data_IF_785007851131
#
_entry.id   IF_785007851131
#
_cell.length_a   1.000
_cell.length_b   1.000
_cell.length_c   1.000
_cell.angle_alpha   90.00
_cell.angle_beta   90.00
_cell.angle_gamma   90.00
#
_symmetry.space_group_name_H-M   'P 1'
#
loop_
_entity.id
_entity.type
_entity.pdbx_description
1 polymer ?
#
# COMPACT_ATOMS: atom_id res chain seq x y z
N UNK A 1 -3.64 -5.12 -20.16
CA UNK A 1 -2.97 -3.63 -19.20
C UNK A 1 -1.45 -3.91 -19.43
N UNK A 2 -0.42 -3.08 -18.89
CA UNK A 2 0.82 -3.56 -18.90
C UNK A 2 0.93 -3.28 -17.29
N UNK A 3 1.31 -4.63 -17.32
CA UNK A 3 1.58 -4.57 -15.96
C UNK A 3 3.17 -3.91 -15.44
N UNK A 4 3.15 -3.10 -14.43
CA UNK A 4 4.11 -2.67 -13.55
C UNK A 4 5.24 -3.81 -12.72
N UNK A 5 5.87 -4.40 -13.00
CA UNK A 5 6.48 -5.09 -11.90
C UNK A 5 6.90 -4.70 -10.31
N UNK A 6 7.55 -3.32 -10.94
CA UNK A 6 7.61 -2.28 -9.45
C UNK A 6 6.61 -2.39 -8.62
N UNK A 7 5.34 -2.31 -9.13
CA UNK A 7 4.06 -2.62 -8.01
C UNK A 7 3.73 -3.68 -7.56
N UNK A 8 4.45 -4.84 -7.48
CA UNK A 8 3.62 -6.18 -6.77
C UNK A 8 4.44 -6.71 -6.05
N UNK A 9 4.27 -5.66 -4.63
CA UNK A 9 4.83 -6.01 -3.52
C UNK A 9 4.78 -7.14 -3.15
N UNK A 10 5.64 -7.98 -2.47
CA UNK A 10 5.89 -9.62 -2.25
C UNK A 10 4.52 -9.56 -0.85
N UNK A 11 4.89 -8.68 -0.15
CA UNK A 11 3.64 -8.93 1.15
C UNK A 11 1.75 -8.39 0.17
N UNK A 12 1.82 -8.17 -0.64
CA UNK A 12 -0.04 -8.26 -1.67
C UNK A 12 -0.55 -6.27 -1.39
N UNK A 13 0.57 -5.59 -0.70
CA UNK A 13 -0.06 -4.73 -0.50
C UNK A 13 0.03 -3.93 -2.31
N UNK A 14 -0.31 -3.65 -3.34
CA UNK A 14 -0.42 -3.19 -4.16
C UNK A 14 0.53 -2.03 -4.42
N UNK A 15 1.06 -1.60 -5.30
CA UNK A 15 1.73 0.04 -5.04
C UNK A 15 0.41 1.30 -6.00
N UNK A 16 0.03 0.16 -6.82
CA UNK A 16 -0.77 1.41 -8.03
C UNK A 16 -1.90 2.17 -7.62
N UNK A 17 -2.45 1.13 -6.12
CA UNK A 17 -3.23 1.78 -5.38
C UNK A 17 -3.05 2.98 -3.90
N UNK A 18 -1.68 2.83 -4.32
CA UNK A 18 -0.91 3.66 -2.76
C UNK A 18 -0.89 4.91 -2.59
N UNK A 19 -1.57 5.52 -1.25
CA UNK A 19 -1.87 6.93 -1.54
C UNK A 19 -0.14 7.88 -1.75
N UNK A 20 0.76 7.30 -1.04
CA UNK A 20 2.36 7.89 -1.39
C UNK A 20 2.44 7.65 -3.16
N UNK A 21 2.31 6.48 -3.88
CA UNK A 21 2.73 6.14 -5.34
C UNK A 21 1.41 7.63 -5.74
N UNK A 22 0.33 6.98 -5.96
CA UNK A 22 -0.55 8.18 -6.05
C UNK A 22 0.03 9.81 -6.44
N UNK A 23 0.03 10.00 -5.12
CA UNK A 23 0.50 11.89 -4.75
C UNK A 23 1.74 11.48 -5.39
N UNK A 24 2.72 11.34 -5.46
CA UNK A 24 4.11 11.35 -6.11
C UNK A 24 3.57 11.35 -7.44
N UNK A 25 3.06 10.08 -8.22
CA UNK A 25 2.85 9.99 -10.02
C UNK A 25 1.99 11.46 -10.38
N UNK A 26 1.01 12.26 -9.78
CA UNK A 26 0.16 12.93 -10.09
C UNK A 26 0.88 14.10 -9.58
N UNK A 27 1.93 14.10 -8.80
CA UNK A 27 2.44 15.75 -8.73
C UNK A 27 1.14 16.45 -7.77
N UNK A 28 1.23 15.72 -6.85
CA UNK A 28 -0.28 16.19 -5.91
C UNK A 28 -0.30 16.53 -4.82
N UNK A 29 0.45 18.41 -4.69
CA UNK A 29 1.10 18.70 -3.48
C UNK A 29 0.34 18.88 -2.39
N UNK A 30 -1.04 18.92 -2.53
CA UNK A 30 -2.21 19.07 -1.67
C UNK A 30 -2.21 17.36 -0.81
N UNK A 31 -2.06 16.89 -1.92
CA UNK A 31 -2.38 15.50 -1.22
C UNK A 31 -0.97 15.00 -0.15
N UNK A 32 -0.13 15.25 -1.27
CA UNK A 32 1.49 14.96 -0.48
C UNK A 32 1.37 15.91 1.46
N UNK A 33 0.55 17.13 1.43
CA UNK A 33 0.82 17.84 2.92
C UNK A 33 0.00 17.04 3.35
N UNK A 34 -1.33 16.40 2.93
CA UNK A 34 -2.40 15.36 3.59
C UNK A 34 -1.28 14.26 4.67
N UNK A 35 -0.73 13.87 3.61
CA UNK A 35 0.16 12.52 3.80
C UNK A 35 1.20 12.94 4.62
N UNK A 36 1.68 13.87 4.89
CA UNK A 36 2.75 14.65 6.09
C UNK A 36 1.91 14.55 6.80
N UNK A 37 0.54 15.34 7.24
CA UNK A 37 0.13 15.44 8.51
C UNK A 37 0.15 14.04 9.20
N UNK A 38 -0.97 13.35 8.27
CA UNK A 38 -1.07 12.35 8.58
C UNK A 38 -0.07 11.60 9.44
N UNK A 39 1.14 11.22 8.40
CA UNK A 39 2.40 10.42 9.22
C UNK A 39 3.07 11.50 10.42
N UNK A 40 3.13 12.68 10.48
CA UNK A 40 3.67 13.34 11.84
C UNK A 40 2.67 12.91 12.55
N UNK A 41 1.49 12.27 12.69
CA UNK A 41 0.59 12.24 14.33
C UNK A 41 -0.51 12.86 14.40
N UNK A 42 -0.50 13.97 12.71
CA UNK A 42 -1.81 15.36 13.13
C UNK A 42 -3.04 14.55 13.38
N UNK A 43 -3.57 13.46 12.93
CA UNK A 43 -4.63 13.03 12.71
C UNK A 43 -4.58 11.58 13.79
N UNK A 44 -5.23 11.96 14.70
CA UNK A 44 -5.78 11.35 15.79
C UNK A 44 -6.05 9.69 15.39
N UNK A 45 -5.88 8.49 15.91
CA UNK A 45 -6.06 7.57 15.59
C UNK A 45 -5.59 6.79 14.37
N UNK A 46 -4.61 7.72 13.55
CA UNK A 46 -4.69 7.29 11.72
C UNK A 46 -3.12 6.96 11.88
N UNK A 47 -2.23 7.05 12.50
CA UNK A 47 -0.93 6.53 12.49
C UNK A 47 -0.03 7.50 12.86
N UNK A 48 1.32 7.62 13.01
CA UNK A 48 2.42 8.01 13.28
C UNK A 48 3.23 7.00 12.66
N UNK A 49 4.29 7.27 11.77
CA UNK A 49 5.54 7.20 11.56
C UNK A 49 6.20 7.17 12.27
N UNK A 50 7.17 5.90 12.50
CA UNK A 50 8.36 5.67 13.18
C UNK A 50 9.22 7.00 12.31
N UNK A 51 9.83 7.62 13.24
CA UNK A 51 11.05 8.73 11.97
C UNK A 51 10.82 9.75 11.16
N UNK A 52 9.29 10.06 11.79
CA UNK A 52 8.94 10.72 10.96
C UNK A 52 9.02 12.76 10.85
N UNK A 53 9.50 12.66 11.81
CA UNK A 53 9.72 14.18 12.53
C UNK A 53 10.50 15.18 11.35
N UNK A 54 11.32 14.44 10.61
CA UNK A 54 11.91 15.67 9.60
C UNK A 54 11.27 15.36 8.20
N UNK A 55 10.33 14.79 8.04
CA UNK A 55 9.80 14.32 6.46
C UNK A 55 8.92 15.25 5.74
N UNK A 56 9.00 16.01 5.20
CA UNK A 56 8.57 16.70 3.65
C UNK A 56 7.66 16.03 2.54
N UNK A 57 6.72 17.42 2.05
CA UNK A 57 6.60 16.95 1.13
C UNK A 57 7.12 16.59 -0.23
N UNK A 58 8.64 16.62 -0.13
CA UNK A 58 9.82 15.98 -1.09
C UNK A 58 10.03 14.36 -1.19
N UNK A 59 9.82 14.25 0.05
CA UNK A 59 10.08 12.74 0.51
C UNK A 59 8.78 12.10 0.36
N UNK A 60 7.66 12.62 0.58
CA UNK A 60 6.51 11.68 0.04
C UNK A 60 6.26 11.46 -2.33
N UNK A 61 7.76 10.71 -1.88
CA UNK A 61 8.32 9.94 -2.90
C UNK A 61 8.47 8.60 -3.14
N UNK A 62 7.73 8.11 -4.39
CA UNK A 62 8.14 6.61 -4.84
C UNK A 62 7.54 6.38 -5.77
N UNK A 63 8.41 5.23 -6.41
CA UNK A 63 8.30 4.44 -7.42
C UNK A 63 7.96 3.41 -7.54
N UNK A 64 7.64 2.80 -6.29
CA UNK A 64 6.69 0.88 -6.21
C UNK A 64 7.37 0.33 -5.10
N UNK A 65 7.55 -0.94 -4.86
CA UNK A 65 7.64 -1.70 -3.66
C UNK A 65 9.25 -2.26 -3.66
N UNK A 66 9.06 -2.47 -5.04
CA UNK A 66 10.29 -3.31 -6.18
C UNK A 66 11.38 -2.53 -6.79
N UNK A 67 10.93 -1.18 -7.21
CA UNK A 67 11.72 -0.03 -7.91
C UNK A 67 13.00 0.29 -6.62
N UNK A 68 13.64 1.33 -7.20
CA UNK A 68 14.45 1.71 -6.64
C UNK A 68 14.72 2.90 -5.76
N UNK A 69 13.76 3.43 -6.46
CA UNK A 69 12.82 4.67 -5.77
C UNK A 69 11.76 4.32 -4.44
N UNK A 70 12.18 4.34 -3.25
CA UNK A 70 11.40 3.59 -2.32
C UNK A 70 10.75 4.94 -1.40
N UNK A 71 9.90 4.99 -0.98
CA UNK A 71 9.28 6.08 0.48
C UNK A 71 10.29 5.13 1.64
N UNK A 72 10.68 6.18 2.33
CA UNK A 72 11.48 5.84 3.02
C UNK A 72 11.36 4.67 4.34
N UNK A 73 9.98 4.80 5.27
CA UNK A 73 9.52 3.80 5.63
C UNK A 73 9.51 2.36 4.67
N UNK A 74 9.17 2.17 3.56
CA UNK A 74 9.33 0.86 2.51
C UNK A 74 10.82 0.72 2.45
N UNK A 75 11.83 1.21 2.50
CA UNK A 75 13.15 1.02 2.19
C UNK A 75 13.59 -0.10 3.27
N UNK A 76 13.05 -0.22 4.83
CA UNK A 76 13.29 -1.40 5.71
C UNK A 76 12.43 -1.59 5.93
N UNK A 77 11.89 -3.16 5.58
CA UNK A 77 10.87 -4.39 5.21
C UNK A 77 11.37 -5.68 5.26
N UNK A 78 11.38 -6.06 6.51
CA UNK A 78 11.96 -7.84 6.61
C UNK A 78 10.96 -8.41 5.88
N UNK A 79 9.66 -8.18 5.37
CA UNK A 79 8.91 -9.39 4.53
C UNK A 79 9.86 -9.03 3.46
N UNK A 80 9.78 -8.22 2.66
CA UNK A 80 10.82 -8.17 1.32
C UNK A 80 12.30 -8.95 1.01
N UNK A 81 12.64 -8.67 2.06
CA UNK A 81 14.07 -9.23 2.57
C UNK A 81 14.12 -11.00 2.10
N UNK A 82 12.96 -11.43 3.85
CA UNK A 82 12.53 -12.61 3.78
C UNK A 82 12.20 -13.48 2.03
N UNK A 83 11.59 -12.69 1.14
CA UNK A 83 10.87 -13.30 -0.13
C UNK A 83 12.12 -12.99 -1.24
N UNK A 84 13.21 -12.50 -0.90
CA UNK A 84 14.38 -12.09 -1.32
C UNK A 84 15.07 -13.68 -1.11
N UNK A 85 15.34 -14.17 0.11
CA UNK A 85 16.26 -14.78 0.79
C UNK A 85 15.64 -16.21 0.08
N UNK A 86 14.21 -16.34 0.33
CA UNK A 86 13.40 -17.51 -0.13
C UNK A 86 13.50 -17.51 -1.89
N UNK A 87 14.09 -16.46 -2.70
CA UNK A 87 14.14 -16.70 -3.48
C UNK A 87 12.40 -16.31 -4.03
N UNK A 88 11.43 -16.08 -3.19
CA UNK A 88 10.43 -15.82 -3.84
C UNK A 88 9.74 -14.48 -4.42
N UNK A 89 8.86 -14.79 -5.57
CA UNK A 89 8.29 -13.50 -5.80
C UNK A 89 7.28 -12.93 -5.13
N UNK A 90 6.64 -13.48 -3.69
CA UNK A 90 5.97 -12.71 -2.67
C UNK A 90 5.38 -13.79 -2.16
N UNK A 91 4.67 -13.18 -0.92
CA UNK A 91 4.61 -14.00 0.09
C UNK A 91 3.17 -14.89 -0.36
N UNK A 92 2.25 -15.04 -1.38
CA UNK A 92 1.53 -15.95 -1.69
C UNK A 92 2.37 -17.34 -2.34
N UNK A 93 3.51 -17.66 -2.37
CA UNK A 93 4.52 -18.82 -2.80
C UNK A 93 5.05 -19.34 -1.22
N UNK A 94 4.54 -18.77 -0.17
CA UNK A 94 5.10 -19.41 1.31
C UNK A 94 4.12 -20.19 1.87
N UNK A 95 4.55 -21.45 1.75
CA UNK A 95 3.26 -22.49 2.74
C UNK A 95 3.23 -21.79 4.34
N UNK A 96 4.18 -21.38 4.87
CA UNK A 96 3.59 -20.57 6.09
C UNK A 96 3.24 -19.90 6.63
N UNK A 97 2.42 -18.98 5.59
CA UNK A 97 1.33 -17.72 5.59
C UNK A 97 0.51 -17.79 6.30
N UNK A 98 0.02 -17.06 7.23
CA UNK A 98 0.79 -15.89 7.59
C UNK A 98 1.58 -16.44 8.53
N UNK A 99 3.10 -16.11 8.09
CA UNK A 99 3.74 -16.51 9.21
C UNK A 99 4.44 -14.67 10.21
N UNK A 100 5.22 -14.92 11.14
CA UNK A 100 5.50 -13.31 11.98
C UNK A 100 5.77 -12.68 11.54
N UNK A 101 6.18 -12.36 10.21
CA UNK A 101 6.48 -11.17 9.82
C UNK A 101 5.17 -10.70 9.34
N UNK A 102 4.34 -10.98 9.18
CA UNK A 102 2.35 -10.86 8.54
C UNK A 102 1.92 -10.72 10.15
N UNK A 103 2.18 -11.47 10.88
CA UNK A 103 1.62 -11.33 12.30
C UNK A 103 2.16 -10.15 13.65
N UNK A 104 3.39 -9.68 12.99
CA UNK A 104 4.31 -8.72 13.68
C UNK A 104 3.96 -7.25 12.86
N UNK A 105 3.31 -7.15 11.69
CA UNK A 105 3.07 -5.96 10.89
C UNK A 105 2.47 -4.73 11.62
N UNK A 106 3.39 -4.10 11.64
CA UNK A 106 2.74 -2.73 12.94
C UNK A 106 1.63 -2.36 12.21
N UNK A 107 1.25 -2.04 10.65
CA UNK A 107 0.03 -0.64 10.53
C UNK A 107 -1.32 -2.05 10.46
N UNK A 108 -2.00 -1.75 11.20
CA UNK A 108 -3.06 -2.36 11.36
C UNK A 108 -4.45 -2.51 9.96
N UNK A 109 -4.26 -1.74 9.15
CA UNK A 109 -4.98 -1.37 7.55
C UNK A 109 -4.30 -2.60 7.06
N UNK A 110 -2.93 -1.82 6.97
CA UNK A 110 -1.78 -3.35 5.80
C UNK A 110 -2.12 -4.40 6.43
N UNK A 111 -1.94 -4.96 7.53
CA UNK A 111 -2.00 -6.15 7.81
C UNK A 111 -3.32 -6.75 7.66
N UNK A 112 -4.62 -6.57 7.63
CA UNK A 112 -6.05 -6.61 7.10
C UNK A 112 -5.93 -7.01 5.67
N UNK A 113 -5.38 -6.05 5.09
CA UNK A 113 -5.02 -6.10 3.38
C UNK A 113 -3.82 -7.16 2.93
N UNK A 114 -3.00 -7.51 3.57
CA UNK A 114 -2.14 -8.51 3.68
C UNK A 114 -2.43 -9.73 3.95
N UNK A 115 -3.05 -9.84 4.72
CA UNK A 115 -3.94 -11.25 4.85
C UNK A 115 -5.03 -11.51 4.35
N UNK A 116 -6.20 -10.37 3.53
CA UNK A 116 -6.50 -10.99 2.58
C UNK A 116 -6.32 -10.81 1.33
N UNK A 117 -4.80 -10.20 0.19
CA UNK A 117 -4.66 -10.03 -0.74
C UNK A 117 -3.61 -11.25 -1.22
N UNK A 118 -3.17 -11.70 0.04
CA UNK A 118 -2.08 -12.97 -0.17
C UNK A 118 -3.07 -14.31 -0.52
N UNK A 119 -4.06 -14.79 0.27
CA UNK A 119 -4.49 -16.09 0.21
C UNK A 119 -5.43 -15.49 -1.07
N UNK A 120 -6.02 -14.16 -1.96
CA UNK A 120 -6.33 -13.86 -2.91
C UNK A 120 -5.51 -14.18 -4.08
N UNK A 121 -4.56 -13.76 -4.22
CA UNK A 121 -3.28 -13.83 -4.88
C UNK A 121 -2.68 -15.43 -5.03
N UNK A 122 -2.90 -16.46 -4.19
CA UNK A 122 -2.48 -17.99 -4.45
C UNK A 122 -3.85 -18.62 -5.64
N UNK A 123 -4.75 -17.83 -5.14
CA UNK A 123 -5.93 -18.54 -5.49
C UNK A 123 -6.12 -18.62 -7.16
N UNK A 124 -6.09 -16.86 -7.75
CA UNK A 124 -6.37 -16.38 -8.77
C UNK A 124 -5.08 -16.14 -9.71
N UNK A 125 -3.98 -16.45 -9.25
CA UNK A 125 -2.91 -15.63 -9.68
C UNK A 125 -2.26 -14.31 -9.54
N UNK A 126 -1.04 -14.17 -9.85
CA UNK A 126 -0.74 -12.44 -9.92
C UNK A 126 -1.60 -11.85 -11.00
N UNK A 127 -1.91 -12.22 -11.92
CA UNK A 127 -2.54 -10.81 -12.87
C UNK A 127 -3.50 -10.54 -12.93
N UNK A 128 -4.53 -11.43 -12.70
CA UNK A 128 -5.95 -11.06 -11.92
C UNK A 128 -6.13 -10.25 -10.37
N UNK A 129 -5.26 -10.72 -9.71
CA UNK A 129 -4.56 -10.07 -8.55
C UNK A 129 -4.88 -8.66 -8.43
N UNK A 130 -3.85 -8.21 -9.59
CA UNK A 130 -3.42 -7.23 -9.32
C UNK A 130 -4.61 -6.11 -10.30
N UNK A 131 -5.80 -6.80 -11.11
CA UNK A 131 -7.18 -6.41 -11.70
C UNK A 131 -8.08 -5.99 -10.52
N UNK A 132 -7.80 -6.98 -9.66
CA UNK A 132 -8.92 -6.78 -8.92
C UNK A 132 -8.55 -5.88 -7.57
N UNK A 133 -7.32 -6.03 -7.52
CA UNK A 133 -6.49 -5.06 -6.55
C UNK A 133 -7.15 -3.52 -7.31
N UNK A 134 -7.23 -2.90 -8.77
CA UNK A 134 -6.79 -1.97 -9.38
C UNK A 134 -8.40 -1.57 -9.24
N UNK A 135 -9.36 -2.84 -9.08
CA UNK A 135 -11.00 -2.69 -9.48
C UNK A 135 -11.37 -2.49 -8.11
N UNK A 136 -11.19 -2.70 -6.82
CA UNK A 136 -11.47 -2.10 -5.27
C UNK A 136 -11.23 -0.92 -5.09
N UNK A 137 -10.60 0.16 -5.11
CA UNK A 137 -10.34 1.48 -5.07
C UNK A 137 -11.22 2.41 -6.35
N UNK A 138 -12.15 2.26 -6.09
CA UNK A 138 -13.13 3.01 -6.49
C UNK A 138 -14.43 3.42 -5.37
N UNK A 139 -14.61 4.52 -5.50
CA UNK A 139 -15.99 5.14 -4.33
C UNK A 139 -17.66 4.31 -5.29
N UNK A 140 -17.94 3.47 -4.27
CA UNK A 140 -19.40 2.77 -5.05
C UNK A 140 -20.24 3.26 -5.13
N UNK A 141 -20.51 4.71 -4.20
CA UNK A 141 -21.43 6.03 -4.74
C UNK A 141 -21.11 6.48 -6.17
N UNK A 142 -20.35 7.22 -6.48
CA UNK A 142 -19.99 8.00 -7.71
C UNK A 142 -18.71 7.57 -8.52
N UNK A 143 -18.27 6.45 -8.23
CA UNK A 143 -17.30 6.03 -9.37
C UNK A 143 -15.86 6.54 -9.52
N UNK A 144 -15.57 7.68 -8.28
CA UNK A 144 -14.57 8.33 -8.22
C UNK A 144 -13.45 7.17 -7.64
N UNK A 145 -12.30 7.43 -8.47
CA UNK A 145 -10.76 6.60 -7.85
C UNK A 145 -10.32 7.15 -6.81
N UNK A 146 -10.35 6.19 -6.13
CA UNK A 146 -9.95 6.04 -4.30
C UNK A 146 -8.39 5.39 -4.36
N UNK A 147 -7.83 5.41 -2.88
CA UNK A 147 -6.83 4.65 -2.74
C UNK A 147 -6.80 4.00 -1.49
N UNK A 148 -6.21 3.03 -0.86
CA UNK A 148 -6.09 1.96 -0.18
C UNK A 148 -5.87 2.77 1.31
N UNK A 149 -6.69 2.08 2.46
CA UNK A 149 -7.10 3.06 3.62
C UNK A 149 -7.47 4.63 3.65
N UNK A 150 -8.66 4.62 2.18
CA UNK A 150 -9.13 5.75 2.59
C UNK A 150 -10.32 5.75 3.33
N UNK A 151 -11.05 6.43 4.15
CA UNK A 151 -11.88 6.09 4.98
C UNK A 151 -13.46 7.32 4.62
N UNK A 152 -13.11 8.03 3.75
CA UNK A 152 -14.29 9.10 3.23
C UNK A 152 -13.64 9.38 1.66
N UNK A 153 -14.53 9.64 0.78
CA UNK A 153 -14.56 9.86 -1.00
C UNK A 153 -14.08 11.27 -0.73
N UNK A 154 -12.89 12.27 -1.78
CA UNK A 154 -12.74 12.73 -1.46
C UNK A 154 -13.95 13.41 -2.79
N UNK A 155 -14.70 12.86 -3.22
CA UNK A 155 -15.54 13.68 -4.46
C UNK A 155 -16.95 13.92 -3.33
N UNK A 156 -17.61 12.87 -3.46
CA UNK A 156 -19.16 12.39 -3.17
C UNK A 156 -19.42 12.67 -1.62
N UNK A 157 -17.95 12.79 -0.55
CA UNK A 157 -17.63 12.55 0.93
C UNK A 157 -18.43 11.68 1.45
N UNK A 158 -18.93 10.34 0.57
CA UNK A 158 -19.76 9.16 1.81
C UNK A 158 -18.57 8.77 2.67
N UNK A 159 -18.69 8.32 3.62
CA UNK A 159 -17.47 7.46 4.58
C UNK A 159 -17.40 5.91 3.67
N UNK A 160 -15.97 4.90 3.63
CA UNK A 160 -15.94 4.28 2.77
C UNK A 160 -14.93 3.30 3.43
N UNK A 161 -15.27 1.96 3.36
CA UNK A 161 -14.29 0.79 4.23
C UNK A 161 -14.17 -0.27 3.45
N UNK A 162 -13.41 -0.07 2.21
CA UNK A 162 -12.46 -0.92 0.77
C UNK A 162 -11.83 -1.75 1.46
N UNK A 163 -11.12 -2.06 2.93
CA UNK A 163 -10.23 -2.87 2.80
C UNK A 163 -10.40 -4.09 3.40
#
# INVERSE_FOLDING_TARGET
MKINPDFISPCGLYCGVCAIYIAHRDNNQKFKEKLLGLYQGKVPGKGTLPNSENLSTKDIKCGGCLSDDRFMHCKQCEIRDCTKEKGYTGCHQCDEFPCQHVENFSMSVGKKVILRAIPHRRKVGTEQWIEDEEARYFCPECGHKVFRGVVKCNHCQVSLDLD
#
